data_IF_917713529316
#
_entry.id   IF_917713529316
#
_cell.length_a   1.000
_cell.length_b   1.000
_cell.length_c   1.000
_cell.angle_alpha   90.00
_cell.angle_beta   90.00
_cell.angle_gamma   90.00
#
_symmetry.space_group_name_H-M   'P 1'
#
loop_
_entity.id
_entity.type
_entity.pdbx_description
1 polymer ?
#
# COMPACT_ATOMS: atom_id res chain seq x y z
N UNK A 1 7.53 21.72 14.42
CA UNK A 1 7.15 23.59 15.34
C UNK A 1 6.78 24.50 13.45
N UNK A 2 7.43 24.02 12.78
CA UNK A 2 6.66 25.59 11.99
C UNK A 2 5.85 24.67 10.88
N UNK A 3 5.46 23.76 10.61
CA UNK A 3 3.92 22.91 9.86
C UNK A 3 3.05 23.36 11.00
N UNK A 4 3.36 22.73 12.38
CA UNK A 4 2.28 23.12 12.93
C UNK A 4 1.76 25.14 13.24
N UNK A 5 2.44 25.65 13.11
CA UNK A 5 2.32 27.06 13.37
C UNK A 5 1.90 27.61 11.89
N UNK A 6 2.67 26.85 10.62
CA UNK A 6 1.39 27.08 9.53
C UNK A 6 0.06 26.84 9.79
N UNK A 7 -0.22 25.80 9.90
CA UNK A 7 -1.95 25.12 10.47
C UNK A 7 -2.28 26.19 11.37
N UNK A 8 -2.17 26.42 12.06
CA UNK A 8 -2.62 26.94 13.08
C UNK A 8 -2.93 28.86 12.11
N UNK A 9 -1.96 28.87 11.71
CA UNK A 9 -2.67 30.92 11.00
C UNK A 9 -3.42 30.31 9.98
N UNK A 10 -3.06 29.48 8.81
CA UNK A 10 -4.40 28.93 8.03
C UNK A 10 -5.47 28.89 8.59
N UNK A 11 -5.53 27.68 9.54
CA UNK A 11 -6.86 27.48 9.88
C UNK A 11 -7.52 28.76 10.65
N UNK A 12 -6.57 29.73 11.53
CA UNK A 12 -7.10 31.17 11.66
C UNK A 12 -7.48 32.31 11.41
N UNK A 13 -7.07 32.03 9.96
CA UNK A 13 -7.34 32.91 8.61
C UNK A 13 -8.38 32.62 7.84
N UNK A 14 -8.84 31.41 7.69
CA UNK A 14 -9.95 30.27 7.03
C UNK A 14 -11.03 30.85 8.23
N UNK A 15 -10.95 30.88 9.63
CA UNK A 15 -12.01 31.07 10.87
C UNK A 15 -12.61 32.59 10.81
N UNK A 16 -11.31 33.28 10.52
CA UNK A 16 -11.68 34.82 10.61
C UNK A 16 -12.41 34.99 9.16
N UNK A 17 -12.12 34.41 7.82
CA UNK A 17 -12.59 35.04 6.17
C UNK A 17 -13.95 34.32 6.18
N UNK A 18 -14.68 33.22 7.16
CA UNK A 18 -15.96 32.18 7.09
C UNK A 18 -16.43 33.87 8.22
N UNK A 19 -16.00 33.78 9.36
CA UNK A 19 -16.88 34.63 10.59
C UNK A 19 -17.30 36.28 9.64
N UNK A 20 -15.70 36.31 8.81
CA UNK A 20 -16.47 37.26 8.40
C UNK A 20 -17.52 37.73 7.12
N UNK A 21 -17.72 36.55 6.79
CA UNK A 21 -18.64 36.93 5.43
C UNK A 21 -20.25 36.88 6.16
N UNK A 22 -19.77 35.70 6.98
CA UNK A 22 -21.62 35.88 8.08
C UNK A 22 -21.45 36.94 8.84
N UNK A 23 -20.91 38.11 9.16
CA UNK A 23 -20.89 39.38 9.94
C UNK A 23 -21.72 40.13 8.44
N UNK A 24 -20.88 40.33 7.45
CA UNK A 24 -21.56 41.36 6.31
C UNK A 24 -22.67 40.71 5.94
N UNK A 25 -23.45 39.58 5.96
CA UNK A 25 -24.76 38.94 5.30
C UNK A 25 -25.27 38.11 6.38
N UNK A 26 -26.25 38.45 6.46
CA UNK A 26 -27.31 37.96 7.54
C UNK A 26 -27.68 35.97 7.18
N UNK A 27 -28.09 36.00 5.50
CA UNK A 27 -28.34 35.44 5.16
C UNK A 27 -27.32 34.32 4.85
N UNK A 28 -27.45 32.88 4.70
CA UNK A 28 -26.38 31.83 4.46
C UNK A 28 -25.91 31.71 3.01
N UNK A 29 -27.08 31.68 2.34
CA UNK A 29 -26.55 31.75 0.41
C UNK A 29 -26.05 32.75 0.21
N UNK A 30 -26.36 34.57 0.48
CA UNK A 30 -25.33 35.22 -0.06
C UNK A 30 -23.93 35.14 0.90
N UNK A 31 -23.78 34.93 1.85
CA UNK A 31 -22.61 34.26 2.37
C UNK A 31 -21.90 33.17 1.50
N UNK A 32 -22.42 32.30 1.34
CA UNK A 32 -21.91 31.08 0.53
C UNK A 32 -21.45 31.34 -1.21
N UNK A 33 -22.50 32.51 -1.47
CA UNK A 33 -21.91 33.20 -2.95
C UNK A 33 -20.74 34.23 -2.56
N UNK A 34 -20.72 35.27 -1.68
CA UNK A 34 -20.07 36.23 -1.52
C UNK A 34 -18.24 35.16 -1.24
N UNK A 35 -18.25 34.03 -0.46
CA UNK A 35 -17.12 32.98 -0.93
C UNK A 35 -16.84 32.67 -1.85
N UNK A 36 -17.54 31.94 -2.47
CA UNK A 36 -17.41 31.57 -3.78
C UNK A 36 -16.86 32.47 -4.96
N UNK A 37 -17.37 34.11 -4.82
CA UNK A 37 -17.18 35.05 -6.01
C UNK A 37 -15.84 35.53 -5.60
N UNK A 38 -15.23 35.45 -4.46
CA UNK A 38 -14.04 36.58 -3.85
C UNK A 38 -12.80 35.31 -4.18
N UNK A 39 -11.90 36.16 -4.98
CA UNK A 39 -10.93 35.03 -5.11
C UNK A 39 -9.81 35.13 -3.89
N UNK A 40 -9.83 35.73 -3.06
CA UNK A 40 -9.09 35.66 -1.87
C UNK A 40 -9.81 34.69 -0.90
N UNK A 41 -10.71 34.63 -0.93
CA UNK A 41 -11.68 33.63 0.04
C UNK A 41 -11.65 32.27 -0.12
N UNK A 42 -11.67 32.50 -1.87
CA UNK A 42 -11.70 30.90 -2.33
C UNK A 42 -10.05 30.19 -1.60
N UNK A 43 -8.96 31.21 -2.32
CA UNK A 43 -7.78 30.63 -1.98
C UNK A 43 -7.27 30.00 -0.72
N UNK A 44 -7.74 30.97 0.50
CA UNK A 44 -7.63 30.86 2.23
C UNK A 44 -8.54 29.32 2.05
N UNK A 45 -9.97 28.92 1.60
CA UNK A 45 -10.32 27.79 1.79
C UNK A 45 -10.02 26.89 1.26
N UNK A 46 -9.33 26.98 -0.05
CA UNK A 46 -8.96 25.89 -0.55
C UNK A 46 -7.26 25.81 -0.26
N UNK A 47 -6.98 26.62 0.53
CA UNK A 47 -5.60 26.27 1.67
C UNK A 47 -6.17 25.34 2.46
N UNK A 48 -7.09 25.38 3.00
CA UNK A 48 -7.57 24.58 4.60
C UNK A 48 -8.13 23.66 4.36
N UNK A 49 -8.99 23.54 2.99
CA UNK A 49 -9.16 21.90 2.62
C UNK A 49 -7.82 21.01 2.30
N UNK A 50 -6.90 20.96 1.59
CA UNK A 50 -5.91 20.41 1.31
C UNK A 50 -5.03 20.35 2.70
N UNK A 51 -4.87 21.52 3.33
CA UNK A 51 -4.33 20.75 4.93
C UNK A 51 -5.19 20.13 5.81
N UNK A 52 -6.01 20.18 5.62
CA UNK A 52 -7.15 18.78 6.27
C UNK A 52 -7.34 18.13 5.65
N UNK A 53 -7.18 17.78 4.40
CA UNK A 53 -6.92 16.45 3.62
C UNK A 53 -5.57 16.18 3.91
N UNK A 54 -4.47 16.71 3.59
CA UNK A 54 -3.08 16.53 3.97
C UNK A 54 -2.82 15.62 5.16
N UNK A 55 -3.53 16.31 6.52
CA UNK A 55 -3.59 16.02 7.66
C UNK A 55 -3.99 14.70 7.93
N UNK A 56 -5.08 14.46 7.35
CA UNK A 56 -6.08 13.23 7.07
C UNK A 56 -5.32 11.87 6.77
N UNK A 57 -4.89 12.19 5.41
CA UNK A 57 -4.00 11.39 4.45
C UNK A 57 -2.66 11.30 5.63
N UNK A 58 -1.66 11.81 5.93
CA UNK A 58 -0.73 11.51 6.98
C UNK A 58 -1.46 10.94 8.25
N UNK A 59 -2.67 11.32 8.85
CA UNK A 59 -3.13 10.61 9.63
C UNK A 59 -2.85 9.31 9.81
N UNK A 60 -3.52 9.23 8.60
CA UNK A 60 -4.17 7.68 7.42
C UNK A 60 -3.08 6.67 7.48
N UNK A 61 -1.80 7.79 6.78
CA UNK A 61 -0.66 6.65 6.36
C UNK A 61 -0.19 6.29 7.82
N UNK A 62 -0.32 7.06 9.15
CA UNK A 62 0.79 6.47 10.11
C UNK A 62 -0.06 5.73 10.68
N UNK A 63 -1.83 5.65 10.91
CA UNK A 63 -2.45 4.93 11.92
C UNK A 63 -1.83 3.11 10.79
N UNK A 64 -1.71 3.20 9.33
CA UNK A 64 -1.58 2.08 8.47
C UNK A 64 -0.73 1.28 8.25
N UNK A 65 0.64 2.40 8.26
CA UNK A 65 1.75 1.96 7.92
C UNK A 65 2.90 2.58 9.14
N UNK A 66 2.47 3.12 10.59
CA UNK A 66 3.30 3.75 10.97
C UNK A 66 4.45 4.53 10.20
N UNK A 67 5.58 4.88 11.33
CA UNK A 67 6.68 5.47 10.96
C UNK A 67 7.75 4.56 9.36
N UNK A 68 7.04 5.64 8.53
CA UNK A 68 8.32 5.29 7.03
C UNK A 68 9.67 5.30 7.59
N UNK A 69 10.42 4.02 7.02
CA UNK A 69 11.77 4.43 6.67
C UNK A 69 12.48 5.34 5.88
N UNK A 70 13.45 6.35 6.44
CA UNK A 70 13.86 7.58 5.55
C UNK A 70 14.11 6.78 3.96
N UNK A 71 14.60 5.62 3.63
CA UNK A 71 14.92 5.23 2.27
C UNK A 71 13.58 5.37 1.74
N UNK A 72 11.98 4.57 1.92
CA UNK A 72 10.83 4.52 1.18
C UNK A 72 10.72 6.05 1.14
N UNK A 73 10.29 6.83 1.76
CA UNK A 73 10.42 8.30 1.89
C UNK A 73 11.39 9.02 0.35
N UNK A 74 12.60 8.44 0.10
CA UNK A 74 13.27 8.88 -0.71
C UNK A 74 12.57 8.33 -1.92
N UNK A 75 12.62 7.13 -2.32
CA UNK A 75 12.00 6.61 -3.51
C UNK A 75 10.50 7.30 -3.44
N UNK A 76 9.88 7.26 -2.52
CA UNK A 76 8.38 8.06 -2.79
C UNK A 76 8.42 9.17 -3.15
N UNK A 77 9.38 10.29 -3.01
CA UNK A 77 9.85 11.11 -3.41
C UNK A 77 10.04 11.53 -5.38
N UNK A 78 11.21 10.81 -5.51
CA UNK A 78 11.73 10.08 -6.71
C UNK A 78 10.53 9.74 -7.25
N UNK A 79 9.47 9.14 -7.46
CA UNK A 79 8.37 8.31 -8.01
C UNK A 79 7.34 9.11 -7.98
N UNK A 80 7.42 10.12 -6.97
CA UNK A 80 5.97 11.23 -6.93
C UNK A 80 6.59 12.45 -7.70
N UNK A 81 7.68 12.67 -8.16
CA UNK A 81 7.87 13.48 -9.28
C UNK A 81 7.62 13.53 -10.54
N UNK A 82 8.47 11.85 -10.88
CA UNK A 82 8.05 11.87 -12.36
C UNK A 82 6.37 11.78 -12.58
N UNK A 83 5.57 10.95 -11.38
CA UNK A 83 4.31 10.87 -11.69
C UNK A 83 3.78 12.23 -12.12
N UNK A 84 3.49 13.27 -11.03
CA UNK A 84 3.66 14.56 -10.94
C UNK A 84 3.86 14.97 -12.67
N UNK A 85 5.08 14.73 -12.85
CA UNK A 85 5.05 15.58 -14.34
C UNK A 85 4.59 14.79 -15.81
N UNK A 86 4.66 13.68 -15.61
CA UNK A 86 3.82 12.85 -16.36
C UNK A 86 2.53 13.34 -16.42
N UNK A 87 1.92 13.26 -15.47
CA UNK A 87 0.24 13.73 -15.45
C UNK A 87 0.35 14.91 -15.89
N UNK A 88 0.83 16.06 -15.32
CA UNK A 88 1.06 17.14 -15.80
C UNK A 88 1.13 17.04 -17.40
N UNK A 89 2.21 16.93 -17.78
CA UNK A 89 2.41 16.71 -19.64
C UNK A 89 1.16 16.20 -19.97
N UNK A 90 0.35 15.34 -19.82
CA UNK A 90 -1.19 14.60 -20.26
C UNK A 90 -1.78 15.46 -20.16
N UNK A 91 -2.28 16.40 -19.05
CA UNK A 91 -2.81 17.09 -18.73
C UNK A 91 -2.70 18.58 -20.01
N UNK A 92 -1.66 18.95 -20.39
CA UNK A 92 -1.45 19.93 -21.47
C UNK A 92 -1.92 19.25 -22.93
N UNK A 93 -1.82 17.86 -23.01
CA UNK A 93 -2.50 17.22 -24.40
C UNK A 93 -4.10 18.01 -24.08
N UNK A 94 -4.32 17.88 -23.40
CA UNK A 94 -6.01 18.39 -23.44
C UNK A 94 -6.05 19.63 -22.65
N UNK A 95 -6.93 20.60 -24.19
CA UNK A 95 -6.47 21.55 -23.80
C UNK A 95 -8.16 22.34 -23.28
N UNK A 96 -8.43 21.38 -22.31
CA UNK A 96 -10.08 21.56 -22.18
C UNK A 96 -9.51 22.63 -20.21
N UNK A 97 -10.84 23.39 -20.20
CA UNK A 97 -10.75 24.10 -18.87
C UNK A 97 -10.31 23.75 -17.72
N UNK A 98 -9.55 23.50 -16.95
CA UNK A 98 -9.04 22.87 -15.66
C UNK A 98 -10.04 24.06 -14.64
N UNK A 99 -11.03 22.94 -14.81
CA UNK A 99 -11.71 23.47 -13.64
C UNK A 99 -11.40 22.76 -12.25
N UNK A 100 -11.97 22.89 -11.36
CA UNK A 100 -12.09 22.58 -9.47
C UNK A 100 -11.67 21.12 -9.04
N UNK A 101 -12.61 20.73 -9.97
CA UNK A 101 -13.17 19.05 -10.28
C UNK A 101 -11.64 18.54 -10.61
N UNK A 102 -11.22 18.76 -11.74
CA UNK A 102 -9.79 18.59 -12.09
C UNK A 102 -8.80 18.20 -10.82
N UNK A 103 -9.06 18.95 -10.35
CA UNK A 103 -7.68 19.28 -8.89
C UNK A 103 -8.02 18.12 -8.29
N UNK A 104 -9.31 17.94 -7.68
CA UNK A 104 -9.97 16.88 -6.81
C UNK A 104 -9.68 15.42 -7.51
N UNK A 105 -9.87 15.10 -8.79
CA UNK A 105 -9.33 13.78 -9.78
C UNK A 105 -8.43 13.14 -9.59
N UNK A 106 -6.53 14.42 -9.54
CA UNK A 106 -5.46 14.52 -9.93
C UNK A 106 -5.04 14.55 -8.12
N UNK A 107 -5.31 15.49 -7.16
CA UNK A 107 -5.20 14.82 -5.84
C UNK A 107 -5.46 13.41 -5.28
N UNK A 108 -6.78 13.10 -5.91
CA UNK A 108 -7.35 11.37 -5.64
C UNK A 108 -5.99 10.51 -6.29
N UNK A 109 -5.79 10.83 -7.41
CA UNK A 109 -4.71 10.26 -7.93
C UNK A 109 -3.29 9.99 -7.74
N UNK A 110 -3.17 11.26 -7.10
CA UNK A 110 -1.66 10.98 -6.65
C UNK A 110 -1.35 10.38 -5.08
N UNK A 111 -2.67 10.43 -4.31
CA UNK A 111 -2.88 9.75 -3.20
C UNK A 111 -2.95 8.42 -3.32
N UNK A 112 -3.38 7.39 -4.36
CA UNK A 112 -3.73 6.56 -4.53
C UNK A 112 -2.35 5.93 -5.07
N UNK A 113 -1.71 6.62 -5.97
CA UNK A 113 -0.16 5.95 -6.51
C UNK A 113 0.67 6.10 -4.97
N UNK A 114 0.82 7.08 -4.65
CA UNK A 114 1.50 6.98 -3.23
C UNK A 114 1.35 5.42 -2.14
N UNK A 115 -0.01 5.82 -2.22
CA UNK A 115 -0.76 4.48 -1.07
C UNK A 115 -0.26 3.28 -2.32
N UNK A 116 -0.10 3.04 -3.27
CA UNK A 116 0.19 1.95 -4.20
C UNK A 116 1.55 1.91 -3.97
N UNK A 117 2.05 2.77 -3.78
CA UNK A 117 4.39 2.81 -3.76
C UNK A 117 4.41 2.19 -1.99
N UNK A 118 3.74 3.14 -1.83
CA UNK A 118 3.72 2.30 -0.30
C UNK A 118 4.00 0.76 -0.06
N UNK A 119 2.68 0.49 -0.30
CA UNK A 119 2.25 -0.91 -0.10
C UNK A 119 2.59 -1.75 -0.43
N UNK A 120 3.79 -2.13 -1.67
CA UNK A 120 4.46 -2.81 -2.67
C UNK A 120 5.94 -2.51 -1.96
N UNK A 121 6.87 -1.35 -1.57
CA UNK A 121 7.53 -1.06 -0.53
C UNK A 121 7.69 -1.86 0.83
N UNK A 122 6.34 -2.43 1.33
CA UNK A 122 6.10 -2.83 2.07
C UNK A 122 6.10 -4.17 2.52
N UNK A 123 5.58 -4.67 1.05
CA UNK A 123 5.38 -6.10 0.61
C UNK A 123 6.64 -7.09 0.51
N UNK A 124 7.51 -5.92 -0.41
CA UNK A 124 9.48 -6.24 -0.89
C UNK A 124 10.03 -6.08 0.67
N UNK A 125 9.73 -5.50 1.76
CA UNK A 125 10.31 -5.49 2.97
C UNK A 125 9.93 -6.82 3.26
N UNK A 126 8.95 -7.04 3.34
CA UNK A 126 8.16 -8.33 4.28
C UNK A 126 9.02 -9.59 3.32
N UNK A 127 9.04 -10.04 1.86
CA UNK A 127 9.65 -10.90 1.36
C UNK A 127 11.45 -10.91 1.66
N UNK A 128 11.96 -10.08 1.66
CA UNK A 128 13.41 -9.79 1.95
C UNK A 128 13.63 -10.56 3.61
N UNK A 129 12.97 -9.78 4.50
CA UNK A 129 12.82 -9.94 5.97
C UNK A 129 11.73 -10.19 6.65
N UNK A 130 11.59 -11.96 7.43
CA UNK A 130 10.18 -11.88 7.88
C UNK A 130 10.33 -11.38 9.39
N UNK A 131 9.31 -10.79 10.04
CA UNK A 131 9.47 -9.78 11.01
C UNK A 131 9.33 -11.17 12.18
N UNK A 132 10.18 -10.40 13.42
CA UNK A 132 10.16 -10.84 14.65
C UNK A 132 8.44 -10.99 15.46
N UNK A 133 7.38 -9.80 14.63
CA UNK A 133 6.38 -10.00 15.85
C UNK A 133 5.34 -9.93 14.19
N UNK A 134 4.67 -11.20 13.51
CA UNK A 134 4.01 -11.48 13.00
C UNK A 134 2.73 -10.60 12.65
N UNK A 135 2.15 -10.73 13.89
CA UNK A 135 0.78 -10.53 13.99
C UNK A 135 0.35 -9.09 13.78
N UNK A 136 1.12 -8.46 14.35
CA UNK A 136 0.18 -7.13 14.12
C UNK A 136 0.75 -6.00 13.12
N UNK A 137 1.98 -6.65 12.32
CA UNK A 137 2.36 -6.10 11.13
C UNK A 137 1.25 -6.32 10.29
N UNK A 138 1.39 -7.81 9.98
CA UNK A 138 0.30 -8.69 8.92
C UNK A 138 -1.34 -8.16 9.12
N UNK A 139 -1.88 -7.72 10.12
CA UNK A 139 -3.12 -7.18 10.04
C UNK A 139 -2.84 -5.48 9.56
N UNK A 140 -1.92 -4.67 10.13
CA UNK A 140 -2.35 -3.82 9.42
C UNK A 140 -1.46 -3.07 8.02
N UNK A 141 -0.80 -4.27 7.30
CA UNK A 141 -0.18 -4.39 6.00
C UNK A 141 -1.46 -4.96 5.29
N UNK A 142 -2.31 -5.65 5.58
CA UNK A 142 -3.48 -6.75 4.80
C UNK A 142 -4.56 -5.43 5.06
N UNK A 143 -4.54 -4.93 6.51
CA UNK A 143 -5.67 -3.46 5.94
C UNK A 143 -5.45 -2.17 5.09
N UNK A 144 -4.14 -2.42 4.77
CA UNK A 144 -3.88 -1.00 4.51
C UNK A 144 -4.19 -1.26 2.75
N UNK A 145 -3.71 -2.56 2.26
CA UNK A 145 -3.64 -3.28 1.03
C UNK A 145 -5.05 -3.43 0.61
N UNK A 146 -6.18 -3.54 1.29
CA UNK A 146 -7.44 -3.58 1.32
C UNK A 146 -8.11 -2.53 0.97
N UNK A 147 -7.65 -1.78 1.81
CA UNK A 147 -8.18 -0.10 1.83
C UNK A 147 -7.66 0.45 0.72
N UNK A 148 -6.52 0.51 -0.13
CA UNK A 148 -6.16 0.73 -1.47
C UNK A 148 -6.86 0.10 -2.56
N UNK A 149 -7.38 -1.07 -2.35
CA UNK A 149 -7.87 -2.00 -3.33
C UNK A 149 -9.36 -1.70 -3.51
N UNK A 150 -10.31 -1.47 -1.99
CA UNK A 150 -11.54 -0.58 -2.50
C UNK A 150 -11.53 0.61 -2.65
N UNK A 151 -10.30 1.79 -2.75
CA UNK A 151 -10.07 2.91 -3.02
C UNK A 151 -10.22 2.90 -4.60
N UNK A 152 -9.11 2.16 -5.20
CA UNK A 152 -8.64 2.16 -6.32
C UNK A 152 -9.99 1.73 -7.31
N UNK A 153 -10.58 0.83 -7.13
CA UNK A 153 -11.56 0.34 -7.27
C UNK A 153 -13.33 0.81 -7.50
N UNK A 154 -12.99 1.95 -6.12
CA UNK A 154 -14.26 2.93 -6.15
C UNK A 154 -14.21 4.23 -7.02
N UNK A 155 -12.90 4.29 -7.34
CA UNK A 155 -12.77 5.55 -7.82
C UNK A 155 -12.64 4.86 -9.64
N UNK A 156 -11.91 3.99 -9.54
CA UNK A 156 -12.36 3.37 -11.33
C UNK A 156 -13.62 3.35 -11.39
N UNK A 157 -15.06 2.57 -10.85
CA UNK A 157 -16.23 2.94 -10.73
C UNK A 157 -16.84 3.89 -11.27
N UNK A 158 -16.65 5.08 -10.16
CA UNK A 158 -16.73 6.26 -10.22
C UNK A 158 -16.22 7.08 -11.50
N UNK A 159 -15.12 6.74 -12.06
CA UNK A 159 -14.77 7.42 -13.15
C UNK A 159 -15.38 6.83 -14.51
N UNK A 160 -15.75 5.02 -14.48
CA UNK A 160 -16.28 4.44 -15.76
C UNK A 160 -17.55 5.23 -15.61
N UNK A 161 -18.61 5.07 -14.49
CA UNK A 161 -19.96 5.68 -14.99
C UNK A 161 -19.88 7.32 -14.98
N UNK A 162 -19.14 8.15 -14.84
CA UNK A 162 -18.72 9.41 -14.89
C UNK A 162 -18.37 9.63 -16.51
N UNK A 163 -17.95 9.21 -17.12
CA UNK A 163 -17.27 8.89 -18.37
C UNK A 163 -18.55 8.20 -19.62
N UNK A 164 -19.46 7.56 -18.53
CA UNK A 164 -20.35 6.66 -19.76
C UNK A 164 -21.75 8.19 -19.53
N UNK A 165 -22.03 8.66 -18.47
CA UNK A 165 -22.75 9.90 -18.64
C UNK A 165 -22.28 10.86 -18.84
N UNK A 166 -21.37 11.17 -19.28
CA UNK A 166 -20.69 12.70 -20.14
C UNK A 166 -20.90 12.33 -21.50
N UNK A 167 -20.72 11.03 -22.16
CA UNK A 167 -20.92 10.79 -23.98
C UNK A 167 -19.99 11.27 -24.79
N UNK A 168 -18.65 12.40 -24.16
CA UNK A 168 -17.92 13.15 -24.47
C UNK A 168 -16.43 12.38 -24.25
N UNK A 169 -15.39 12.79 -25.26
CA UNK A 169 -14.53 12.08 -24.74
C UNK A 169 -14.02 13.78 -24.29
N UNK A 170 -13.39 13.65 -22.95
CA UNK A 170 -12.83 14.85 -21.94
C UNK A 170 -12.00 14.38 -20.96
N UNK A 171 -10.87 15.18 -20.71
CA UNK A 171 -9.83 14.85 -19.43
C UNK A 171 -10.15 13.57 -18.51
N UNK A 172 -11.23 13.41 -18.22
CA UNK A 172 -11.94 12.09 -17.45
C UNK A 172 -11.48 10.99 -18.17
N UNK A 173 -11.15 10.32 -19.80
CA UNK A 173 -11.14 9.32 -20.15
C UNK A 173 -9.69 9.18 -19.49
N UNK A 174 -8.71 10.36 -19.81
CA UNK A 174 -7.46 9.89 -19.27
C UNK A 174 -7.41 9.17 -17.95
N UNK A 175 -7.94 10.20 -17.06
CA UNK A 175 -8.04 9.96 -16.02
C UNK A 175 -8.73 8.44 -15.65
N UNK A 176 -9.63 7.61 -16.27
CA UNK A 176 -10.53 6.47 -16.12
C UNK A 176 -9.09 5.47 -16.25
N UNK A 177 -7.71 5.98 -17.41
CA UNK A 177 -6.88 4.71 -17.96
C UNK A 177 -6.07 4.89 -16.46
N UNK A 178 -5.82 6.09 -16.26
CA UNK A 178 -4.63 5.97 -15.08
C UNK A 178 -5.65 5.55 -14.01
N UNK A 179 -6.38 5.73 -13.83
CA UNK A 179 -7.05 4.58 -12.80
C UNK A 179 -7.24 3.08 -12.91
N UNK A 180 -7.65 2.77 -13.60
CA UNK A 180 -7.03 1.44 -14.28
C UNK A 180 -5.95 0.82 -14.37
N UNK A 181 -4.78 1.45 -14.79
CA UNK A 181 -3.23 1.01 -14.08
C UNK A 181 -2.96 0.81 -12.78
N UNK A 182 -3.98 2.01 -12.31
CA UNK A 182 -3.52 2.08 -10.84
C UNK A 182 -4.03 0.55 -10.25
N UNK A 183 -5.61 0.73 -10.02
CA UNK A 183 -6.20 -0.68 -9.85
C UNK A 183 -5.69 -1.75 -10.13
N UNK A 184 -4.89 -2.42 -11.79
CA UNK A 184 -4.63 -3.21 -12.00
C UNK A 184 -2.88 -3.49 -11.17
N UNK A 185 -2.98 -1.91 -10.98
CA UNK A 185 -1.29 -2.34 -9.79
C UNK A 185 -1.50 -2.67 -8.38
N UNK A 186 -2.70 -2.20 -8.08
CA UNK A 186 -3.30 -2.60 -6.58
C UNK A 186 -3.53 -4.46 -6.76
N UNK A 187 -3.95 -4.50 -7.60
CA UNK A 187 -4.51 -5.93 -7.62
C UNK A 187 -3.05 -6.67 -7.81
N UNK A 188 -2.06 -6.75 -8.50
CA UNK A 188 -0.64 -7.49 -8.62
C UNK A 188 -0.20 -7.26 -7.18
N UNK A 189 -0.10 -6.15 -6.38
CA UNK A 189 0.42 -6.24 -5.49
C UNK A 189 -0.10 -6.80 -4.31
N UNK A 190 -1.52 -6.94 -4.35
CA UNK A 190 -2.54 -7.50 -3.37
C UNK A 190 -2.37 -9.31 -3.63
N UNK A 191 -1.72 -9.99 -4.88
CA UNK A 191 -1.93 -10.91 -5.44
C UNK A 191 -0.38 -11.52 -4.86
N UNK A 192 0.50 -10.85 -5.15
CA UNK A 192 2.10 -11.26 -4.53
C UNK A 192 1.98 -11.27 -3.35
N UNK A 193 1.39 -10.25 -2.24
CA UNK A 193 1.08 -10.51 -0.83
C UNK A 193 0.52 -11.92 -0.39
N UNK A 194 -0.73 -12.39 -1.06
CA UNK A 194 -0.91 -13.21 -0.83
C UNK A 194 -0.68 -14.60 -1.48
N UNK A 195 0.33 -14.61 -1.81
CA UNK A 195 1.39 -15.66 -2.61
C UNK A 195 2.25 -15.86 -1.19
N UNK A 196 2.79 -14.68 -0.97
CA UNK A 196 3.66 -14.16 0.43
C UNK A 196 3.10 -14.82 1.43
N UNK A 197 2.35 -15.04 1.12
CA UNK A 197 1.41 -15.39 2.91
C UNK A 197 1.47 -16.72 2.67
N UNK A 198 0.93 -17.51 1.34
CA UNK A 198 1.10 -18.99 0.88
C UNK A 198 2.08 -19.58 1.72
N UNK A 199 3.61 -19.30 0.90
CA UNK A 199 4.57 -19.86 1.61
C UNK A 199 4.56 -19.57 2.94
N UNK A 200 4.97 -17.91 3.53
CA UNK A 200 5.01 -18.38 5.07
C UNK A 200 4.19 -19.52 6.04
N UNK A 201 3.43 -19.71 5.09
CA UNK A 201 2.38 -20.80 6.14
C UNK A 201 2.76 -22.26 5.58
N UNK A 202 3.37 -22.03 4.15
CA UNK A 202 3.75 -23.50 3.65
C UNK A 202 5.17 -23.50 4.92
N UNK A 203 6.04 -22.89 4.64
CA UNK A 203 7.09 -23.25 5.17
C UNK A 203 7.26 -23.10 6.71
N UNK A 204 6.03 -22.14 7.68
CA UNK A 204 5.46 -22.84 9.14
C UNK A 204 5.35 -24.05 8.90
N UNK A 205 4.50 -24.55 8.13
CA UNK A 205 4.08 -26.18 8.76
C UNK A 205 5.19 -27.36 8.00
N UNK A 206 6.09 -27.12 7.12
CA UNK A 206 7.28 -28.02 6.52
C UNK A 206 8.12 -27.58 8.33
N UNK A 207 8.62 -26.62 9.10
CA UNK A 207 9.18 -26.55 10.01
C UNK A 207 8.39 -27.40 10.85
N UNK A 208 7.44 -27.14 10.95
CA UNK A 208 6.86 -27.80 12.51
C UNK A 208 6.53 -29.71 12.16
N UNK A 209 6.37 -29.98 10.89
CA UNK A 209 6.47 -31.43 10.15
C UNK A 209 8.41 -31.87 11.10
N UNK A 210 9.37 -31.04 10.09
CA UNK A 210 10.37 -31.31 10.40
C UNK A 210 11.11 -31.72 11.78
N UNK A 211 10.50 -30.45 12.74
CA UNK A 211 10.75 -30.54 14.32
C UNK A 211 10.13 -31.79 14.72
N UNK A 212 8.72 -31.70 14.69
CA UNK A 212 8.54 -32.99 14.81
C UNK A 212 8.79 -34.60 15.07
N UNK A 213 9.58 -34.41 13.50
CA UNK A 213 10.46 -35.57 12.96
C UNK A 213 11.40 -35.73 13.57
N UNK A 214 12.11 -34.79 13.68
CA UNK A 214 13.95 -34.71 14.41
C UNK A 214 13.17 -34.68 15.60
N UNK A 215 12.73 -34.42 16.47
CA UNK A 215 12.42 -34.88 18.10
C UNK A 215 11.91 -36.00 18.20
N UNK A 216 11.26 -36.96 17.31
CA UNK A 216 11.09 -38.45 17.61
C UNK A 216 12.00 -39.07 17.05
N UNK A 217 13.20 -39.03 15.67
CA UNK A 217 14.80 -39.17 15.85
C UNK A 217 15.64 -39.47 17.26
N UNK A 218 15.70 -38.04 17.99
CA UNK A 218 15.96 -37.77 19.12
C UNK A 218 15.75 -38.49 20.42
N UNK A 219 14.10 -39.09 19.92
CA UNK A 219 13.61 -40.03 21.39
C UNK A 219 14.21 -41.63 21.16
N UNK A 220 14.30 -41.70 19.81
CA UNK A 220 14.50 -43.03 19.61
C UNK A 220 16.11 -43.41 19.98
N UNK A 221 16.70 -42.61 19.75
CA UNK A 221 18.54 -43.03 19.60
C UNK A 221 18.68 -42.43 21.06
N UNK A 222 18.00 -41.93 21.84
CA UNK A 222 17.94 -41.64 23.01
C UNK A 222 17.33 -43.07 23.92
N UNK A 223 16.47 -43.62 23.60
CA UNK A 223 16.29 -44.53 24.21
C UNK A 223 16.72 -46.19 23.99
N UNK A 224 17.69 -46.48 22.71
CA UNK A 224 18.34 -47.07 22.42
C UNK A 224 19.96 -46.51 22.95
N UNK A 225 20.20 -45.44 23.46
CA UNK A 225 21.58 -45.51 24.43
C UNK A 225 21.12 -46.11 25.51
N UNK A 226 19.92 -45.85 26.20
CA UNK A 226 19.76 -46.27 27.08
C UNK A 226 19.46 -47.81 27.56
N UNK A 227 18.97 -48.53 26.49
CA UNK A 227 19.11 -49.87 26.19
C UNK A 227 19.84 -50.29 26.02
N UNK A 228 21.11 -49.64 25.33
CA UNK A 228 22.88 -50.11 25.01
C UNK A 228 23.72 -50.16 26.60
N UNK A 229 23.20 -49.06 27.35
CA UNK A 229 23.89 -49.26 28.80
C UNK A 229 23.07 -50.07 29.89
N UNK A 230 21.77 -50.27 30.11
CA UNK A 230 21.37 -51.50 30.07
C UNK A 230 22.07 -52.87 30.28
N UNK A 231 22.36 -53.07 28.61
CA UNK A 231 22.90 -54.02 28.19
C UNK A 231 24.60 -54.49 29.06
N UNK A 232 25.07 -53.39 29.54
CA UNK A 232 26.47 -53.45 29.90
C UNK A 232 27.18 -53.75 28.56
N UNK A 233 27.10 -52.68 27.15
CA UNK A 233 28.10 -52.73 26.46
C UNK A 233 28.60 -51.64 26.29
N UNK A 234 28.74 -50.50 27.24
CA UNK A 234 29.10 -49.20 26.99
C UNK A 234 30.27 -49.04 28.38
N UNK A 235 31.43 -48.74 28.17
CA UNK A 235 32.43 -48.40 29.05
C UNK A 235 32.42 -46.91 29.51
N UNK A 236 32.48 -46.66 31.03
CA UNK A 236 32.82 -44.85 31.17
C UNK A 236 33.45 -44.29 30.07
N UNK A 237 32.94 -43.45 29.16
CA UNK A 237 32.94 -42.07 29.14
C UNK A 237 32.27 -42.02 27.56
N UNK A 238 31.55 -41.07 27.40
CA UNK A 238 31.55 -39.57 26.49
C UNK A 238 30.11 -40.27 25.85
N UNK A 239 29.42 -40.88 25.63
CA UNK A 239 27.88 -40.08 24.86
C UNK A 239 27.04 -39.02 25.70
N UNK A 240 26.65 -38.15 25.20
CA UNK A 240 25.86 -37.38 26.09
C UNK A 240 24.22 -37.61 25.23
N UNK A 241 23.55 -37.54 26.11
CA UNK A 241 21.66 -38.34 25.63
C UNK A 241 21.23 -36.77 25.51
N UNK A 242 21.22 -36.89 23.42
CA UNK A 242 20.24 -35.63 23.29
C UNK A 242 18.99 -35.35 23.70
N UNK A 243 19.39 -33.66 24.27
CA UNK A 243 18.21 -33.40 24.90
C UNK A 243 17.17 -32.51 23.59
N UNK A 244 16.04 -33.25 23.48
CA UNK A 244 14.69 -32.84 22.65
C UNK A 244 14.63 -31.16 23.07
N UNK A 245 15.53 -30.68 23.89
CA UNK A 245 15.22 -28.80 23.47
C UNK A 245 15.85 -28.35 23.40
N UNK A 246 17.31 -29.06 22.86
CA UNK A 246 18.60 -28.76 22.00
C UNK A 246 18.31 -28.62 20.19
N UNK A 247 17.26 -28.96 20.11
CA UNK A 247 16.79 -29.22 18.80
C UNK A 247 16.40 -27.57 17.82
N UNK A 248 17.25 -26.73 17.59
CA UNK A 248 16.37 -25.30 17.51
C UNK A 248 16.09 -25.13 16.15
N UNK A 249 14.83 -24.60 16.27
CA UNK A 249 14.24 -24.29 14.95
C UNK A 249 14.29 -23.77 13.69
N UNK A 250 15.59 -23.03 14.07
CA UNK A 250 15.99 -22.08 13.13
C UNK A 250 17.51 -23.03 12.31
N UNK A 251 17.76 -24.19 13.14
CA UNK A 251 18.75 -24.97 12.20
C UNK A 251 18.17 -26.47 11.32
N UNK A 252 16.69 -26.25 11.11
CA UNK A 252 16.13 -27.00 10.27
C UNK A 252 15.57 -26.05 8.75
N UNK A 253 16.97 -26.52 8.02
CA UNK A 253 16.84 -26.04 6.70
C UNK A 253 15.48 -26.77 6.14
N UNK A 254 14.81 -25.90 5.48
CA UNK A 254 13.39 -26.54 4.67
C UNK A 254 13.88 -26.32 3.31
N UNK A 255 13.26 -27.15 2.66
CA UNK A 255 12.91 -26.91 0.88
C UNK A 255 12.32 -25.75 0.58
N UNK A 256 11.32 -25.51 1.28
CA UNK A 256 10.40 -23.90 0.55
C UNK A 256 9.55 -24.66 -0.36
N UNK A 257 9.03 -23.30 -1.38
CA UNK A 257 7.92 -23.23 -2.43
C UNK A 257 8.35 -23.64 -3.93
N UNK A 258 8.94 -24.56 -4.25
CA UNK A 258 9.69 -24.43 -5.43
C UNK A 258 8.77 -24.02 -6.69
N UNK A 259 7.77 -23.59 -6.97
CA UNK A 259 7.02 -23.42 -7.95
C UNK A 259 6.46 -21.79 -7.62
N UNK A 260 6.81 -21.36 -6.28
CA UNK A 260 7.11 -19.81 -6.35
C UNK A 260 7.08 -18.93 -7.13
N UNK A 261 8.60 -19.01 -7.84
CA UNK A 261 8.99 -18.35 -9.07
C UNK A 261 8.04 -18.37 -9.78
N UNK A 262 7.44 -19.49 -10.98
CA UNK A 262 6.73 -19.46 -11.79
C UNK A 262 5.50 -18.69 -11.95
N UNK A 263 4.82 -18.72 -10.27
CA UNK A 263 3.73 -18.04 -9.98
C UNK A 263 3.67 -16.44 -10.25
N UNK A 264 4.75 -16.28 -9.80
CA UNK A 264 5.48 -14.80 -9.72
C UNK A 264 5.60 -14.10 -10.94
N UNK A 265 6.31 -14.80 -12.00
CA UNK A 265 6.54 -14.67 -13.00
C UNK A 265 5.23 -14.57 -13.72
N UNK A 266 4.12 -15.20 -14.04
CA UNK A 266 2.80 -15.75 -14.55
C UNK A 266 1.90 -13.95 -14.09
N UNK A 267 2.39 -13.94 -12.60
CA UNK A 267 1.38 -12.48 -12.62
C UNK A 267 1.99 -11.52 -13.26
N UNK A 268 3.29 -11.68 -12.70
CA UNK A 268 4.37 -10.17 -13.25
C UNK A 268 3.30 -9.90 -14.51
N UNK A 269 3.78 -11.23 -16.01
CA UNK A 269 3.22 -10.91 -16.86
C UNK A 269 2.25 -10.76 -17.22
N UNK A 270 0.81 -11.15 -16.74
CA UNK A 270 -0.51 -11.02 -16.42
C UNK A 270 -0.59 -8.95 -16.11
N UNK A 271 -0.23 -9.19 -15.21
CA UNK A 271 -0.20 -7.10 -14.77
C UNK A 271 0.48 -6.79 -15.67
N UNK A 272 1.35 -7.07 -16.72
CA UNK A 272 2.04 -6.15 -17.87
C UNK A 272 1.49 -6.33 -18.75
N UNK A 273 0.64 -7.52 -18.87
CA UNK A 273 -0.40 -7.45 -19.95
C UNK A 273 -1.48 -6.62 -20.19
N UNK A 274 -1.85 -6.56 -18.95
CA UNK A 274 -3.14 -5.72 -18.96
C UNK A 274 -3.06 -4.39 -18.74
N UNK A 275 -1.56 -3.57 -17.74
CA UNK A 275 -1.29 -2.54 -18.24
C UNK A 275 -1.03 -2.07 -19.88
N UNK A 276 -0.26 -2.88 -20.59
CA UNK A 276 -0.14 -2.73 -21.92
C UNK A 276 -1.63 -2.04 -23.01
N UNK A 277 -2.62 -3.43 -22.19
CA UNK A 277 -3.96 -3.51 -22.98
C UNK A 277 -4.52 -2.50 -22.60
N UNK A 278 -4.43 -1.56 -21.38
CA UNK A 278 -5.03 0.14 -21.35
C UNK A 278 -4.10 0.80 -21.76
N UNK A 279 -2.86 1.34 -21.71
CA UNK A 279 -1.98 2.06 -22.63
C UNK A 279 -2.12 2.07 -24.25
N UNK A 280 -2.42 1.20 -24.39
CA UNK A 280 -2.67 0.80 -26.26
C UNK A 280 -4.17 1.32 -25.93
N UNK A 281 -5.12 1.11 -25.45
CA UNK A 281 -6.52 1.12 -25.76
C UNK A 281 -6.28 3.39 -25.46
N UNK A 282 -6.16 3.95 -24.43
CA UNK A 282 -5.67 4.92 -24.31
C UNK A 282 -5.38 6.08 -25.36
N UNK A 283 -4.05 5.33 -26.07
CA UNK A 283 -3.18 6.12 -27.27
C UNK A 283 -4.21 5.76 -28.56
N UNK A 284 -5.09 4.87 -28.68
CA UNK A 284 -6.24 4.44 -29.66
C UNK A 284 -7.22 5.61 -29.83
N UNK A 285 -7.46 6.25 -28.56
CA UNK A 285 -8.71 6.97 -28.00
C UNK A 285 -8.22 8.24 -28.21
N UNK A 286 -6.96 8.78 -28.01
CA UNK A 286 -6.47 10.02 -28.00
C UNK A 286 -5.74 10.62 -29.78
N UNK A 287 -6.23 9.38 -30.78
CA UNK A 287 -5.44 10.14 -31.97
C UNK A 287 -7.02 10.14 -32.60
#
# INVERSE_FOLDING_TARGET
MRLAMYAGASAALAATVVTSAFYQRANFYSAMVYLSQSNLCLMILVNLVFLVYGSFMYGLQRLCFGALRPVEVEQLYEKAWFAITETCLAMTVFREEVGAFFIVMFTALITGKVWGWIGEGRVEVFEQQPPANPRLFHTRLVVSLLSSLIYNSWLLSYCINTVIAQAKPTMMVMFLFEFAVLAVGSLHTGLRYVISLVEASVVKRQTAQRLEQRRREVREQRAEILRRREAGETTEDAETLPEEDDIDEMDIEVPGWDTKGQWILFLDLFAGESKCSVVFLDCRLTQ
#
